data_IF_624170135865
#
_entry.id   IF_624170135865
#
_cell.length_a   1.000
_cell.length_b   1.000
_cell.length_c   1.000
_cell.angle_alpha   90.00
_cell.angle_beta   90.00
_cell.angle_gamma   90.00
#
_symmetry.space_group_name_H-M   'P 1'
#
loop_
_entity.id
_entity.type
_entity.pdbx_description
1 polymer ?
#
# COMPACT_ATOMS: atom_id res chain seq x y z
N UNK A 1 19.54 26.04 20.48
CA UNK A 1 18.04 26.16 19.15
C UNK A 1 18.44 25.39 18.36
N UNK A 2 17.86 24.00 18.28
CA UNK A 2 18.41 23.38 17.03
C UNK A 2 17.11 23.64 15.64
N UNK A 3 17.03 24.23 14.39
CA UNK A 3 16.56 24.74 13.45
C UNK A 3 15.65 23.52 13.11
N UNK A 4 14.23 23.37 13.50
CA UNK A 4 13.57 22.37 12.59
C UNK A 4 13.83 22.31 11.30
N UNK A 5 14.56 20.80 10.85
CA UNK A 5 14.24 21.06 9.87
C UNK A 5 12.86 21.17 9.16
N UNK A 6 12.62 21.85 8.16
CA UNK A 6 11.93 22.07 6.92
C UNK A 6 11.50 20.64 6.41
N UNK A 7 10.52 19.88 6.97
CA UNK A 7 9.86 18.78 5.96
C UNK A 7 10.48 18.86 4.33
N UNK A 8 10.86 17.84 4.03
CA UNK A 8 11.13 18.34 2.03
C UNK A 8 10.10 17.78 2.24
N UNK A 9 8.94 18.67 1.60
CA UNK A 9 7.65 18.67 0.95
C UNK A 9 7.90 18.60 -0.57
N UNK A 10 8.77 18.42 -1.64
CA UNK A 10 8.99 18.87 -2.08
C UNK A 10 9.18 16.89 -3.05
N UNK A 11 10.25 16.23 -2.45
CA UNK A 11 10.37 14.74 -2.88
C UNK A 11 8.92 14.32 -2.50
N UNK A 12 8.13 14.64 -1.46
CA UNK A 12 6.99 13.72 -1.09
C UNK A 12 6.05 14.48 -2.34
N UNK A 13 5.91 15.34 -2.68
CA UNK A 13 4.61 16.02 -3.75
C UNK A 13 5.61 15.35 -5.01
N UNK A 14 6.64 15.08 -5.51
CA UNK A 14 7.23 14.33 -6.75
C UNK A 14 6.69 13.11 -6.94
N UNK A 15 7.22 12.65 -5.36
CA UNK A 15 6.73 10.66 -5.59
C UNK A 15 5.43 10.11 -5.29
N UNK A 16 4.43 11.60 -5.12
CA UNK A 16 3.19 11.48 -4.79
C UNK A 16 1.99 11.40 -6.76
N UNK A 17 3.31 12.75 -7.17
CA UNK A 17 2.50 13.19 -8.81
C UNK A 17 3.42 11.71 -9.56
N UNK A 18 4.32 11.10 -9.30
CA UNK A 18 4.74 9.98 -10.34
C UNK A 18 3.76 9.05 -9.91
N UNK A 19 3.84 8.70 -8.81
CA UNK A 19 2.70 7.59 -8.34
C UNK A 19 1.80 7.79 -8.78
N UNK A 20 0.69 8.58 -9.22
CA UNK A 20 -0.48 9.11 -9.13
C UNK A 20 -0.37 8.52 -11.20
N UNK A 21 0.62 9.26 -11.61
CA UNK A 21 0.72 9.18 -13.05
C UNK A 21 1.14 8.17 -13.70
N UNK A 22 2.15 7.53 -12.69
CA UNK A 22 2.35 5.72 -12.77
C UNK A 22 0.91 4.70 -13.30
N UNK A 23 0.27 5.18 -12.11
CA UNK A 23 -1.04 3.94 -11.36
C UNK A 23 -2.04 4.58 -12.48
N UNK A 24 -2.71 5.97 -13.03
CA UNK A 24 -3.38 6.20 -14.17
C UNK A 24 -3.02 5.53 -15.47
N UNK A 25 -1.77 5.47 -15.49
CA UNK A 25 -1.38 5.05 -16.87
C UNK A 25 -1.25 3.74 -16.99
N UNK A 26 -0.76 3.32 -15.80
CA UNK A 26 -1.90 1.63 -15.66
C UNK A 26 -2.87 1.43 -15.79
N UNK A 27 -4.09 2.16 -15.41
CA UNK A 27 -4.95 2.16 -15.62
C UNK A 27 -5.56 2.40 -16.75
N UNK A 28 -5.18 3.18 -17.58
CA UNK A 28 -5.58 3.55 -18.82
C UNK A 28 -5.21 2.26 -20.01
N UNK A 29 -3.79 1.71 -19.65
CA UNK A 29 -3.48 0.48 -20.21
C UNK A 29 -3.72 -0.76 -20.24
N UNK A 30 -4.79 -1.00 -19.19
CA UNK A 30 -5.62 -2.03 -19.33
C UNK A 30 -7.06 -2.03 -19.84
N UNK A 31 -7.55 -0.84 -20.18
CA UNK A 31 -8.76 -0.98 -21.48
C UNK A 31 -7.80 -0.39 -22.60
N UNK A 32 -6.78 0.10 -22.79
CA UNK A 32 -6.36 0.18 -23.99
C UNK A 32 -6.72 -0.76 -25.09
N UNK A 33 -6.50 -0.60 -26.55
CA UNK A 33 -6.76 -1.47 -27.75
C UNK A 33 -5.32 -2.12 -27.48
N UNK A 34 -5.35 -3.58 -27.83
CA UNK A 34 -4.24 -4.10 -27.95
C UNK A 34 -3.17 -4.66 -26.43
N UNK A 35 -4.02 -4.16 -25.43
CA UNK A 35 -3.62 -4.45 -23.46
C UNK A 35 -2.21 -4.35 -23.61
N UNK A 36 -1.71 -3.31 -23.56
CA UNK A 36 -0.13 -3.16 -23.47
C UNK A 36 0.79 -4.22 -22.41
N UNK A 37 -0.10 -4.11 -21.48
CA UNK A 37 -0.13 -4.84 -19.89
C UNK A 37 0.27 -6.05 -20.30
N UNK A 38 -0.71 -7.09 -21.48
CA UNK A 38 -1.15 -8.18 -21.78
C UNK A 38 0.29 -9.20 -21.88
N UNK A 39 1.11 -8.89 -22.34
CA UNK A 39 2.37 -9.59 -22.32
C UNK A 39 2.99 -9.93 -21.25
N UNK A 40 3.41 -9.06 -20.31
CA UNK A 40 3.76 -8.86 -18.94
C UNK A 40 2.76 -10.20 -18.38
N UNK A 41 1.47 -9.49 -18.06
CA UNK A 41 0.37 -10.43 -17.42
C UNK A 41 0.33 -11.83 -17.94
N UNK A 42 0.73 -11.85 -19.15
CA UNK A 42 0.78 -13.95 -19.83
C UNK A 42 2.36 -13.91 -19.18
N UNK A 43 3.35 -13.48 -19.52
CA UNK A 43 4.39 -13.89 -18.92
C UNK A 43 4.85 -14.15 -17.38
N UNK A 44 4.23 -13.30 -16.64
CA UNK A 44 4.39 -13.60 -15.49
C UNK A 44 3.25 -14.77 -14.80
N UNK A 45 2.56 -14.98 -15.09
CA UNK A 45 1.50 -16.18 -14.93
C UNK A 45 1.73 -17.82 -15.96
N UNK A 46 2.66 -17.37 -16.71
CA UNK A 46 3.23 -18.98 -17.68
C UNK A 46 4.27 -19.33 -16.84
N UNK A 47 5.30 -18.41 -16.25
CA UNK A 47 6.59 -18.71 -15.71
C UNK A 47 5.99 -19.11 -13.83
N UNK A 48 4.90 -18.22 -13.29
CA UNK A 48 4.59 -18.42 -11.85
C UNK A 48 3.72 -20.06 -11.88
N UNK A 49 2.34 -19.94 -12.33
CA UNK A 49 1.92 -21.24 -12.24
C UNK A 49 2.22 -22.46 -12.55
N UNK A 50 2.76 -23.15 -13.53
CA UNK A 50 3.56 -24.13 -13.47
C UNK A 50 4.03 -24.58 -12.45
N UNK A 51 4.74 -23.70 -11.73
CA UNK A 51 5.58 -24.27 -10.38
C UNK A 51 4.45 -24.52 -9.06
N UNK A 52 3.34 -24.49 -9.08
CA UNK A 52 2.46 -25.27 -8.58
C UNK A 52 2.68 -26.43 -7.95
N UNK A 53 2.84 -26.74 -6.68
CA UNK A 53 3.73 -27.58 -5.69
C UNK A 53 2.49 -27.99 -4.65
N UNK A 54 1.92 -28.68 -3.71
CA UNK A 54 1.56 -28.64 -2.51
C UNK A 54 2.12 -27.45 -1.43
N UNK A 55 3.47 -28.01 -1.50
CA UNK A 55 4.53 -27.22 -0.13
C UNK A 55 4.54 -25.75 -0.98
N UNK A 56 4.76 -25.81 -1.76
CA UNK A 56 5.18 -24.02 -2.23
C UNK A 56 3.89 -22.97 -2.32
N UNK A 57 2.86 -24.21 -2.74
CA UNK A 57 1.32 -23.43 -2.37
C UNK A 57 0.91 -22.87 -1.14
N UNK A 58 1.29 -23.55 -0.30
CA UNK A 58 0.83 -23.27 1.71
C UNK A 58 1.69 -22.75 1.92
N UNK A 59 3.13 -22.52 1.34
CA UNK A 59 3.81 -21.08 1.82
C UNK A 59 3.46 -19.81 0.90
N UNK A 60 2.78 -19.61 -0.48
CA UNK A 60 2.69 -18.79 -1.09
C UNK A 60 1.09 -18.30 0.04
N UNK A 61 0.50 -19.18 0.27
CA UNK A 61 -0.99 -19.22 1.17
C UNK A 61 -0.52 -18.23 2.42
N UNK A 62 0.87 -18.99 3.00
CA UNK A 62 0.83 -18.11 4.37
C UNK A 62 1.60 -16.81 4.03
N UNK A 63 2.46 -16.77 2.98
CA UNK A 63 2.87 -15.20 2.92
C UNK A 63 1.35 -14.65 2.38
N UNK A 64 0.85 -14.78 1.74
CA UNK A 64 -0.24 -14.07 1.00
C UNK A 64 -1.36 -13.56 2.65
N UNK A 65 -1.43 -14.75 3.60
CA UNK A 65 -1.96 -14.39 4.48
C UNK A 65 -1.13 -13.31 5.33
N UNK A 66 0.10 -12.99 5.45
CA UNK A 66 0.58 -11.86 6.32
C UNK A 66 0.50 -10.53 5.18
N UNK A 67 0.42 -10.94 4.42
CA UNK A 67 0.08 -9.34 3.50
C UNK A 67 -1.67 -9.21 3.17
N UNK A 68 -2.33 -9.99 3.70
CA UNK A 68 -3.94 -9.64 4.00
C UNK A 68 -4.66 -8.74 4.39
N UNK A 69 -4.97 -7.82 3.66
CA UNK A 69 -6.06 -6.48 4.16
C UNK A 69 -6.56 -6.40 5.85
N UNK A 70 -6.70 -7.72 5.67
CA UNK A 70 -7.73 -8.19 7.04
C UNK A 70 -6.83 -8.14 8.38
N UNK A 71 -5.62 -9.01 7.91
CA UNK A 71 -4.57 -9.60 8.81
C UNK A 71 -3.68 -8.04 9.16
N UNK A 72 -3.42 -7.08 8.09
CA UNK A 72 -2.66 -5.94 8.79
C UNK A 72 -3.67 -5.46 9.36
N UNK A 73 -4.86 -4.84 9.14
CA UNK A 73 -6.03 -4.27 9.87
C UNK A 73 -5.87 -4.39 11.11
N UNK A 74 -5.91 -5.77 11.35
CA UNK A 74 -6.19 -6.40 12.60
C UNK A 74 -4.48 -5.88 13.73
N UNK A 75 -3.50 -6.25 12.87
CA UNK A 75 -2.38 -5.51 13.73
C UNK A 75 -2.17 -4.45 13.35
N UNK A 76 -2.70 -3.34 12.68
CA UNK A 76 -3.00 -1.99 12.76
C UNK A 76 -3.65 -1.65 14.25
N UNK A 77 -4.84 -2.73 14.38
CA UNK A 77 -5.78 -2.31 15.45
C UNK A 77 -5.09 -2.39 16.54
N UNK A 78 -4.32 -3.75 16.62
CA UNK A 78 -3.32 -3.85 17.88
C UNK A 78 -2.55 -2.76 18.61
N UNK A 79 -1.64 -2.40 17.37
CA UNK A 79 -0.30 -1.23 16.99
C UNK A 79 -1.13 0.07 17.47
N UNK A 80 -1.92 0.11 17.16
CA UNK A 80 -3.12 1.65 17.78
C UNK A 80 -3.46 1.63 18.81
N UNK A 81 -4.21 0.80 19.77
CA UNK A 81 -4.31 0.98 20.56
C UNK A 81 -3.22 0.51 22.15
N UNK A 82 -2.58 0.31 21.43
CA UNK A 82 -0.89 0.07 22.45
C UNK A 82 -0.64 1.94 22.20
N UNK A 83 -0.85 2.42 21.52
CA UNK A 83 -0.11 4.08 21.24
C UNK A 83 -1.19 4.92 21.77
N UNK A 84 -2.52 4.52 21.84
CA UNK A 84 -3.68 5.50 23.02
C UNK A 84 -3.43 5.23 23.46
N UNK A 85 -3.00 3.76 24.75
CA UNK A 85 -2.37 3.68 26.18
C UNK A 85 -1.34 4.44 26.23
N UNK A 86 -0.43 4.81 25.49
CA UNK A 86 0.62 5.30 25.21
C UNK A 86 0.71 6.94 25.15
N UNK A 87 -0.48 7.79 25.49
CA UNK A 87 -0.93 8.89 24.54
C UNK A 87 -0.33 9.54 23.60
N UNK A 88 -0.35 8.53 22.47
CA UNK A 88 0.53 8.64 20.80
C UNK A 88 -0.84 8.52 20.10
N UNK A 89 -1.91 9.75 20.24
CA UNK A 89 -2.69 10.00 19.36
C UNK A 89 -2.64 10.19 18.21
N UNK A 90 -1.74 11.09 17.96
CA UNK A 90 -1.17 11.57 16.34
C UNK A 90 -0.72 10.50 15.75
N UNK A 91 -0.09 9.79 16.27
CA UNK A 91 0.26 8.67 15.85
C UNK A 91 -0.61 7.60 15.60
N UNK A 92 -1.32 7.32 16.64
CA UNK A 92 -2.42 6.54 16.29
C UNK A 92 -3.49 7.15 15.07
N UNK A 93 -3.70 8.59 15.02
CA UNK A 93 -4.77 8.59 13.71
C UNK A 93 -3.74 8.43 12.58
N UNK A 94 -2.72 8.65 12.34
CA UNK A 94 -1.88 8.71 11.25
C UNK A 94 -2.26 6.86 10.83
N UNK A 95 -1.89 6.29 11.39
CA UNK A 95 -1.80 5.01 11.14
C UNK A 95 -3.35 4.47 11.08
N UNK A 96 -4.26 5.00 11.96
CA UNK A 96 -5.64 4.34 11.24
C UNK A 96 -5.96 5.05 9.64
N UNK A 97 -5.49 6.37 9.47
CA UNK A 97 -5.77 6.98 7.79
C UNK A 97 -5.06 5.72 7.23
N UNK A 98 -3.77 6.49 7.06
CA UNK A 98 -2.94 5.35 6.37
C UNK A 98 -3.53 3.72 6.08
N UNK A 99 -3.91 2.60 6.79
CA UNK A 99 -4.42 1.59 6.72
C UNK A 99 -5.96 1.74 6.49
N UNK A 100 -7.32 2.37 7.19
CA UNK A 100 -8.26 2.05 6.81
C UNK A 100 -8.48 2.99 5.75
N UNK A 101 -7.87 4.09 5.60
CA UNK A 101 -8.22 4.77 4.16
C UNK A 101 -7.59 4.29 2.84
N UNK A 102 -6.49 3.89 3.67
CA UNK A 102 -6.05 2.99 1.90
C UNK A 102 -6.68 1.84 1.23
N UNK A 103 -7.26 0.96 2.42
CA UNK A 103 -8.33 -0.14 2.00
C UNK A 103 -9.63 0.60 1.65
N UNK A 104 -10.10 1.28 2.18
CA UNK A 104 -11.09 2.52 1.46
C UNK A 104 -11.21 2.48 0.02
N UNK A 105 -10.01 3.65 0.15
CA UNK A 105 -9.43 3.53 -1.72
C UNK A 105 -9.65 2.52 -2.61
N UNK A 106 -8.85 1.65 -2.05
CA UNK A 106 -8.82 0.24 -2.46
C UNK A 106 -10.03 -0.47 -3.04
N UNK A 107 -11.05 -0.34 -2.25
CA UNK A 107 -11.97 -0.79 -2.56
C UNK A 107 -13.04 0.06 -3.32
N UNK A 108 -13.13 1.22 -3.72
CA UNK A 108 -13.40 2.72 -4.19
C UNK A 108 -13.09 2.37 -5.58
N UNK A 109 -11.67 2.27 -5.87
CA UNK A 109 -10.55 1.85 -7.31
C UNK A 109 -11.16 0.55 -8.05
N UNK A 110 -11.54 -0.66 -7.16
CA UNK A 110 -11.80 -1.83 -8.12
C UNK A 110 -13.37 -1.82 -8.21
N UNK A 111 -14.16 -1.02 -7.47
CA UNK A 111 -15.64 -0.71 -7.90
C UNK A 111 -15.88 0.04 -8.84
N UNK A 112 -14.63 1.29 -9.43
CA UNK A 112 -14.58 2.17 -10.61
C UNK A 112 -13.97 1.19 -11.63
N UNK A 113 -13.08 0.57 -11.60
CA UNK A 113 -12.18 0.01 -12.21
C UNK A 113 -12.91 -1.42 -13.23
N UNK A 114 -13.41 -1.75 -12.39
CA UNK A 114 -14.44 -3.46 -12.80
C UNK A 114 -13.68 -4.34 -13.53
N UNK A 115 -12.34 -4.54 -13.31
CA UNK A 115 -11.46 -5.61 -13.76
C UNK A 115 -11.67 -6.82 -13.63
N UNK A 116 -12.27 -7.77 -14.13
CA UNK A 116 -12.42 -9.44 -14.10
C UNK A 116 -10.44 -9.95 -13.38
N UNK A 117 -11.26 -11.16 -12.61
CA UNK A 117 -9.99 -11.83 -12.27
C UNK A 117 -9.45 -12.69 -13.61
N UNK A 118 -7.74 -13.09 -13.55
CA UNK A 118 -7.34 -14.17 -14.70
C UNK A 118 -8.63 -15.17 -14.62
N UNK A 119 -8.45 -15.81 -15.84
CA UNK A 119 -9.36 -16.76 -16.22
C UNK A 119 -8.59 -18.50 -15.93
N UNK A 120 -7.59 -18.18 -15.45
CA UNK A 120 -7.01 -19.49 -14.82
C UNK A 120 -7.38 -19.82 -13.69
N UNK A 121 -7.16 -21.34 -13.42
CA UNK A 121 -7.91 -22.34 -12.33
C UNK A 121 -7.20 -21.63 -11.72
N UNK A 122 -7.95 -21.04 -10.35
CA UNK A 122 -7.23 -20.21 -9.32
C UNK A 122 -6.93 -20.96 -8.12
N UNK A 123 -6.34 -21.52 -7.56
CA UNK A 123 -5.78 -21.64 -6.51
C UNK A 123 -6.28 -21.47 -5.31
N UNK A 124 -7.37 -20.30 -5.32
CA UNK A 124 -8.23 -19.70 -4.01
C UNK A 124 -9.36 -19.31 -4.59
N UNK A 125 -10.77 -19.39 -4.64
CA UNK A 125 -11.86 -18.58 -5.28
C UNK A 125 -12.20 -17.33 -4.42
N UNK A 126 -12.02 -15.75 -5.00
CA UNK A 126 -12.05 -15.01 -5.00
C UNK A 126 -12.99 -14.19 -6.01
N UNK A 127 -14.39 -13.67 -5.15
CA UNK A 127 -15.71 -13.04 -5.78
C UNK A 127 -15.32 -11.06 -6.74
N UNK A 128 -14.48 -10.90 -5.71
CA UNK A 128 -14.02 -9.30 -5.73
C UNK A 128 -13.54 -9.09 -6.95
N UNK A 129 -13.51 -7.45 -7.68
CA UNK A 129 -12.66 -7.56 -8.98
C UNK A 129 -11.06 -7.24 -8.31
N UNK A 130 -10.37 -7.69 -9.97
CA UNK A 130 -8.72 -8.00 -9.61
C UNK A 130 -8.16 -6.56 -9.56
N UNK A 131 -8.60 -5.51 -10.10
CA UNK A 131 -7.51 -4.20 -9.76
C UNK A 131 -8.17 -3.06 -8.94
N UNK A 132 -7.67 -2.42 -8.53
CA UNK A 132 -5.78 -2.62 -7.85
C UNK A 132 -5.86 -3.78 -6.81
N UNK A 133 -4.39 -4.97 -6.58
CA UNK A 133 -4.47 -5.77 -6.24
C UNK A 133 -4.32 -5.18 -4.31
N UNK A 134 -5.30 -5.57 -3.82
CA UNK A 134 -5.02 -5.11 -1.99
C UNK A 134 -4.43 -5.54 -1.55
N UNK A 135 -3.64 -6.92 -1.30
CA UNK A 135 -2.93 -7.55 -0.60
C UNK A 135 -1.98 -6.63 -0.92
N UNK A 136 -0.85 -6.30 -2.15
CA UNK A 136 -0.11 -5.66 -2.79
C UNK A 136 -0.44 -4.25 -1.93
N UNK A 137 -1.14 -3.46 -2.21
CA UNK A 137 -1.55 -2.10 -1.63
C UNK A 137 -1.61 -2.20 -0.31
N UNK A 138 -2.15 -3.25 0.78
CA UNK A 138 -2.08 -3.23 2.40
C UNK A 138 -0.41 -3.33 2.69
N UNK A 139 0.19 -4.59 1.75
CA UNK A 139 1.49 -5.13 2.09
C UNK A 139 1.91 -3.27 2.16
N UNK A 140 2.21 -2.87 0.82
CA UNK A 140 3.07 -1.43 0.67
C UNK A 140 2.82 -0.45 1.65
N UNK A 141 1.50 -0.03 2.01
CA UNK A 141 1.14 1.27 3.42
C UNK A 141 1.71 0.46 4.56
N UNK A 142 1.89 -0.83 4.86
CA UNK A 142 1.93 -1.47 6.20
C UNK A 142 3.35 -1.73 6.59
N UNK A 143 4.14 -2.13 5.90
CA UNK A 143 5.17 -2.61 6.00
C UNK A 143 6.32 -1.50 4.99
N UNK A 144 6.25 -1.17 3.95
CA UNK A 144 6.74 0.51 2.71
C UNK A 144 6.52 1.71 3.80
N UNK A 145 5.41 1.49 4.75
CA UNK A 145 5.33 3.39 5.19
C UNK A 145 4.98 3.38 6.67
N UNK A 146 3.79 2.49 7.27
CA UNK A 146 3.38 2.54 8.68
C UNK A 146 4.74 1.94 9.56
N UNK A 147 5.18 0.98 9.06
CA UNK A 147 6.12 0.22 10.44
C UNK A 147 7.33 0.76 10.20
N UNK A 148 8.13 1.42 9.53
CA UNK A 148 9.07 2.28 9.24
C UNK A 148 9.37 3.70 9.74
N UNK A 149 8.04 4.06 10.08
CA UNK A 149 7.59 5.05 10.64
C UNK A 149 7.45 5.18 12.50
N UNK A 150 6.83 3.72 12.50
CA UNK A 150 6.84 3.26 13.98
C UNK A 150 7.95 3.12 14.67
N UNK A 151 8.90 2.31 14.19
CA UNK A 151 10.29 1.81 14.08
C UNK A 151 11.42 2.99 14.10
N UNK A 152 11.18 4.05 14.39
CA UNK A 152 12.15 5.13 14.48
C UNK A 152 13.71 5.22 14.67
N UNK A 153 13.82 4.24 15.00
CA UNK A 153 15.06 3.94 15.50
C UNK A 153 16.27 4.00 14.05
N UNK A 154 17.19 4.90 13.69
CA UNK A 154 17.68 5.09 12.18
C UNK A 154 18.44 3.70 11.95
N UNK A 155 19.12 3.26 12.82
CA UNK A 155 19.96 1.70 12.23
C UNK A 155 19.30 0.60 11.99
N UNK A 156 18.08 0.93 13.03
CA UNK A 156 16.71 -0.35 12.53
C UNK A 156 16.00 -0.17 11.67
N UNK A 157 16.08 1.34 10.97
CA UNK A 157 15.12 1.80 9.90
C UNK A 157 15.06 1.09 8.58
N UNK A 158 16.44 1.23 8.40
CA UNK A 158 17.14 0.98 6.93
C UNK A 158 16.93 -0.73 7.18
N UNK A 159 17.34 -1.95 7.64
CA UNK A 159 16.65 -3.22 7.70
C UNK A 159 15.05 -3.16 7.79
N UNK A 160 14.24 -2.46 8.54
CA UNK A 160 12.54 -2.31 8.40
C UNK A 160 12.29 -2.43 6.69
N UNK A 161 13.26 -1.40 6.21
CA UNK A 161 12.54 -0.64 5.08
C UNK A 161 13.30 -2.03 3.78
N UNK A 162 13.91 -2.81 4.18
CA UNK A 162 14.43 -3.46 3.23
C UNK A 162 13.94 -5.08 3.60
N UNK A 163 13.37 -5.29 4.71
CA UNK A 163 12.31 -6.46 4.77
C UNK A 163 11.55 -6.17 4.85
N UNK A 164 10.86 -5.09 4.46
CA UNK A 164 9.63 -4.34 4.00
C UNK A 164 9.51 -4.76 2.63
N UNK A 165 10.45 -4.43 1.47
CA UNK A 165 10.71 -4.15 0.23
C UNK A 165 10.27 -6.07 0.06
N UNK A 166 11.22 -6.81 0.45
CA UNK A 166 11.07 -8.23 0.30
C UNK A 166 10.08 -8.43 0.95
N UNK A 167 9.01 -8.57 1.47
CA UNK A 167 7.97 -8.76 2.19
C UNK A 167 6.65 -8.57 1.00
N UNK A 168 6.57 -7.26 0.52
CA UNK A 168 5.92 -6.57 -0.80
C UNK A 168 5.68 -7.27 -1.84
N UNK A 169 7.19 -7.64 -2.22
CA UNK A 169 7.71 -8.52 -3.51
C UNK A 169 7.17 -9.99 -3.53
N UNK A 170 7.12 -10.79 -2.21
CA UNK A 170 6.75 -11.77 -1.76
C UNK A 170 5.31 -12.22 -1.75
N UNK A 171 4.54 -10.84 -0.94
CA UNK A 171 2.90 -10.88 -1.18
C UNK A 171 2.88 -10.79 -2.93
N UNK A 172 3.19 -9.83 -3.37
CA UNK A 172 3.00 -9.33 -4.57
C UNK A 172 3.15 -10.77 -5.65
N UNK A 173 3.95 -11.31 -5.27
CA UNK A 173 4.30 -13.07 -5.83
C UNK A 173 3.35 -13.36 -5.68
N UNK A 174 2.89 -13.81 -4.22
CA UNK A 174 2.00 -14.85 -4.22
C UNK A 174 0.79 -14.85 -4.87
N UNK A 175 0.43 -13.52 -4.94
CA UNK A 175 -0.85 -12.61 -5.54
C UNK A 175 -1.08 -13.54 -7.05
N UNK A 176 0.22 -13.40 -7.79
CA UNK A 176 0.16 -13.93 -9.35
C UNK A 176 0.42 -15.60 -9.64
N UNK A 177 1.11 -15.91 -8.55
CA UNK A 177 1.47 -17.64 -8.04
C UNK A 177 -0.09 -18.20 -8.44
N UNK A 178 -0.71 -17.71 -7.22
CA UNK A 178 -2.38 -18.33 -7.07
C UNK A 178 -3.27 -17.65 -7.56
N UNK A 179 -3.03 -17.56 -8.64
CA UNK A 179 -3.94 -17.11 -9.83
C UNK A 179 -4.63 -16.22 -9.60
N UNK A 180 -4.93 -15.61 -8.97
CA UNK A 180 -6.06 -14.52 -8.08
C UNK A 180 -5.50 -13.14 -8.58
N UNK A 181 -4.82 -12.79 -9.29
CA UNK A 181 -4.44 -11.22 -9.80
C UNK A 181 -3.15 -11.26 -10.98
N UNK A 182 -3.08 -10.63 -11.99
CA UNK A 182 -2.44 -9.95 -12.88
C UNK A 182 -1.33 -9.51 -11.86
N UNK A 183 -0.30 -9.51 -12.83
CA UNK A 183 1.22 -9.45 -12.41
C UNK A 183 0.89 -7.42 -12.64
N UNK A 184 0.22 -6.97 -13.17
CA UNK A 184 -0.58 -5.43 -13.36
C UNK A 184 -1.22 -4.93 -12.42
N UNK A 185 -1.89 -5.57 -11.49
CA UNK A 185 -2.53 -5.32 -10.52
C UNK A 185 -1.94 -5.41 -9.32
N UNK A 186 -0.87 -5.81 -9.23
CA UNK A 186 0.35 -5.79 -7.76
C UNK A 186 0.72 -4.41 -8.19
N UNK A 187 1.23 -4.39 -9.20
CA UNK A 187 2.27 -2.79 -9.82
C UNK A 187 1.21 -1.57 -9.39
N UNK A 188 -0.22 -1.77 -9.87
CA UNK A 188 -1.70 -0.96 -9.16
C UNK A 188 -1.76 -0.73 -8.13
N UNK A 189 -1.90 -1.57 -6.98
CA UNK A 189 -2.02 -1.57 -5.75
C UNK A 189 -0.52 -1.09 -5.66
N UNK A 190 0.90 -1.50 -5.66
CA UNK A 190 1.69 -0.64 -5.17
C UNK A 190 2.08 0.99 -4.88
N UNK A 191 1.55 1.08 -6.47
CA UNK A 191 1.34 2.38 -6.97
C UNK A 191 0.22 3.34 -6.36
N UNK A 192 -0.90 3.00 -6.03
CA UNK A 192 -1.66 3.36 -5.04
C UNK A 192 -1.49 3.45 -4.00
N UNK A 193 -0.83 2.43 -3.22
CA UNK A 193 -0.13 2.48 -1.94
C UNK A 193 0.89 3.83 -1.82
N UNK A 194 1.86 4.03 -2.56
CA UNK A 194 2.72 4.85 -2.50
C UNK A 194 2.32 6.77 -2.74
N UNK A 195 1.34 6.05 -3.70
CA UNK A 195 0.57 7.74 -4.04
C UNK A 195 -0.19 8.14 -2.89
N UNK A 196 -0.65 7.21 -1.87
CA UNK A 196 -1.62 7.07 -0.78
C UNK A 196 -0.66 7.59 0.60
N UNK A 197 -0.13 7.24 0.82
CA UNK A 197 0.75 6.95 1.99
C UNK A 197 2.25 8.76 1.61
N UNK A 198 2.13 9.21 0.43
CA UNK A 198 2.65 10.12 0.61
C UNK A 198 1.57 11.27 0.65
N UNK A 199 0.57 11.08 0.37
CA UNK A 199 0.10 12.30 0.20
C UNK A 199 -0.94 12.38 1.65
N UNK A 200 -1.06 11.45 2.47
CA UNK A 200 -2.09 11.13 3.75
C UNK A 200 -0.79 12.10 4.69
N UNK A 201 0.25 12.15 5.31
CA UNK A 201 1.54 12.86 6.12
C UNK A 201 1.40 14.08 5.23
N UNK A 202 1.63 14.46 4.17
CA UNK A 202 1.44 15.91 3.88
C UNK A 202 0.41 16.34 4.21
N UNK A 203 -0.89 16.03 3.80
CA UNK A 203 -1.69 16.55 4.55
C UNK A 203 -1.98 17.48 5.80
N UNK A 204 -1.58 16.26 6.57
CA UNK A 204 -1.44 15.91 8.05
C UNK A 204 -0.64 17.04 8.29
N UNK A 205 0.84 17.67 8.06
CA UNK A 205 1.78 18.20 8.48
C UNK A 205 1.05 19.93 7.73
N UNK A 206 0.30 19.86 6.62
CA UNK A 206 -0.37 21.19 6.40
C UNK A 206 -1.16 21.65 7.23
N UNK A 207 -2.45 20.98 7.38
CA UNK A 207 -3.03 21.43 8.45
C UNK A 207 -2.84 21.51 9.78
N UNK A 208 -1.83 20.69 10.50
CA UNK A 208 -0.95 21.29 11.59
C UNK A 208 -0.43 22.71 11.39
N UNK A 209 0.04 23.02 10.45
CA UNK A 209 1.13 24.26 9.99
C UNK A 209 -0.38 25.31 10.33
N UNK A 210 -1.48 25.61 9.25
CA UNK A 210 -2.51 26.14 9.52
C UNK A 210 -3.08 26.43 10.89
N UNK A 211 -3.50 25.45 11.67
CA UNK A 211 -3.70 25.60 12.79
C UNK A 211 -2.91 26.41 14.10
N UNK A 212 -1.68 26.23 13.87
CA UNK A 212 -0.52 26.93 14.50
C UNK A 212 -1.20 28.88 14.20
N UNK A 213 -0.57 28.82 12.83
CA UNK A 213 -0.48 30.01 12.61
C UNK A 213 -1.94 31.01 12.81
N UNK A 214 -2.93 30.35 12.63
CA UNK A 214 -4.63 30.84 13.41
C UNK A 214 -4.30 31.19 14.47
N UNK A 215 -3.70 30.04 15.62
CA UNK A 215 -3.52 30.06 16.94
C UNK A 215 -2.90 31.62 17.53
N UNK A 216 -1.92 32.02 16.56
CA UNK A 216 -1.26 32.80 17.33
C UNK A 216 -2.01 34.35 16.66
N UNK A 217 -2.97 34.15 15.85
CA UNK A 217 -3.30 35.85 16.10
C UNK A 217 -4.34 35.80 16.76
N UNK A 218 -4.89 35.42 17.88
CA UNK A 218 -6.30 35.12 18.27
C UNK A 218 -5.92 35.68 19.95
N UNK A 219 -5.06 35.97 20.04
CA UNK A 219 -4.40 36.66 21.30
C UNK A 219 -4.37 38.12 21.14
N UNK A 220 -5.38 39.26 21.82
CA UNK A 220 -5.16 40.54 21.77
C UNK A 220 -4.71 40.88 23.04
N UNK A 221 -3.59 41.82 22.96
CA UNK A 221 -3.25 42.25 24.21
C UNK A 221 -3.97 43.12 24.90
#
# INVERSE_FOLDING_TARGET
>A
MIPARRPRLLPAAVLFVAALAAFAWVASALEATGRPLGSLDAWAASWLHPLARPWLTDAMLVISFIGAPSTLTAVAAVVCLILLRRRGYGKSIELITLVLGGNLLNVGLKHLIHRGRPELDPLVALTSYSFPSGHAMASTVFYGFALPCLLADPPRRAVTVAAGILLIALVGLSRVYLGVHYASDVIGGILEAVAWSTLMPTVWRLAGEHRRDTGSRTDPE
#
